data_IF_681218352137
#
_entry.id   IF_681218352137
#
_cell.length_a   1.000
_cell.length_b   1.000
_cell.length_c   1.000
_cell.angle_alpha   90.00
_cell.angle_beta   90.00
_cell.angle_gamma   90.00
#
_symmetry.space_group_name_H-M   'P 1'
#
loop_
_entity.id
_entity.type
_entity.pdbx_description
1 polymer ?
#
# COMPACT_ATOMS: atom_id res chain seq x y z
N UNK A 1 8.69 -6.45 21.04
CA UNK A 1 9.43 -6.08 20.51
C UNK A 1 8.58 -5.73 19.14
N UNK A 2 8.06 -4.88 19.34
CA UNK A 2 6.92 -4.11 17.86
C UNK A 2 7.15 -3.30 17.10
N UNK A 3 8.78 -2.58 17.39
CA UNK A 3 9.30 -2.31 15.66
C UNK A 3 10.72 -2.95 15.81
N UNK A 4 10.87 -3.58 14.57
CA UNK A 4 11.95 -4.03 14.43
C UNK A 4 12.15 -3.56 12.65
N UNK A 5 12.94 -3.39 12.59
CA UNK A 5 12.95 -2.27 11.14
C UNK A 5 13.39 -3.89 10.35
N UNK A 6 13.36 -3.93 9.04
CA UNK A 6 13.43 -5.29 8.62
C UNK A 6 12.14 -6.11 8.82
N UNK A 7 11.34 -6.13 9.25
CA UNK A 7 10.78 -7.10 9.63
C UNK A 7 9.25 -6.55 8.95
N UNK A 8 8.39 -7.69 8.31
CA UNK A 8 7.77 -6.97 7.57
C UNK A 8 6.47 -6.71 8.16
N UNK A 9 6.43 -6.86 9.74
CA UNK A 9 5.19 -6.13 10.24
C UNK A 9 5.33 -4.41 10.08
N UNK A 10 6.72 -4.45 11.04
CA UNK A 10 7.26 -2.90 11.41
C UNK A 10 7.46 -2.10 9.98
N UNK A 11 7.48 -2.71 9.09
CA UNK A 11 7.91 -2.29 7.65
C UNK A 11 6.95 -1.55 7.16
N UNK A 12 5.61 -2.44 6.92
CA UNK A 12 4.21 -2.30 6.78
C UNK A 12 3.82 -1.20 7.01
N UNK A 13 3.80 -0.77 8.61
CA UNK A 13 3.13 -0.21 9.61
C UNK A 13 4.22 1.31 9.57
N UNK A 14 5.37 1.54 9.02
CA UNK A 14 6.20 2.68 8.78
C UNK A 14 5.77 3.24 7.84
N UNK A 15 5.64 2.35 6.29
CA UNK A 15 5.05 2.86 5.25
C UNK A 15 3.91 3.77 5.70
N UNK A 16 2.69 2.76 5.94
CA UNK A 16 1.14 3.30 6.51
C UNK A 16 1.50 4.28 6.63
N UNK A 17 2.32 4.84 8.48
CA UNK A 17 2.17 6.07 9.13
C UNK A 17 2.96 7.26 8.28
N UNK A 18 3.74 6.96 7.76
CA UNK A 18 4.41 7.70 6.99
C UNK A 18 3.73 8.45 5.89
N UNK A 19 2.99 7.36 5.09
CA UNK A 19 1.88 7.82 4.24
C UNK A 19 0.26 8.35 4.88
N UNK A 20 0.22 8.37 6.18
CA UNK A 20 -0.51 9.00 6.72
C UNK A 20 0.14 10.29 7.06
N UNK A 21 1.41 10.85 6.61
CA UNK A 21 1.71 12.18 7.28
C UNK A 21 1.86 12.22 8.54
N UNK A 22 1.90 11.15 9.58
CA UNK A 22 2.32 11.14 10.85
C UNK A 22 3.32 11.78 11.34
N UNK A 23 3.28 13.00 11.99
CA UNK A 23 4.47 14.01 12.56
C UNK A 23 5.03 13.00 13.33
N UNK A 24 6.39 11.99 12.84
CA UNK A 24 6.90 11.43 13.25
C UNK A 24 8.62 11.56 13.09
N UNK A 25 9.62 11.47 13.98
CA UNK A 25 10.97 11.08 13.34
C UNK A 25 11.39 10.41 12.61
N UNK A 26 11.21 10.23 11.65
CA UNK A 26 11.79 8.33 10.92
C UNK A 26 12.90 8.06 10.54
N UNK A 27 14.13 8.81 10.95
CA UNK A 27 15.44 9.20 10.90
C UNK A 27 15.92 8.16 11.70
N UNK A 28 15.87 7.71 12.72
CA UNK A 28 15.79 6.49 13.85
C UNK A 28 15.59 4.97 13.34
N UNK A 29 14.79 5.63 12.72
CA UNK A 29 13.75 3.82 11.80
C UNK A 29 14.61 3.47 10.66
N UNK A 30 15.06 4.80 9.71
CA UNK A 30 15.67 4.60 8.75
C UNK A 30 17.53 4.24 9.27
N UNK A 31 18.27 4.57 9.88
CA UNK A 31 19.18 4.41 10.54
C UNK A 31 19.41 3.07 10.74
N UNK A 32 18.47 2.75 11.64
CA UNK A 32 18.27 1.07 12.12
C UNK A 32 17.94 0.35 10.84
N UNK A 33 17.15 0.51 9.77
CA UNK A 33 16.92 -0.12 8.53
C UNK A 33 17.93 -0.19 7.85
N UNK A 34 18.69 0.97 7.26
CA UNK A 34 20.03 1.19 7.18
C UNK A 34 21.19 0.19 7.40
N UNK A 35 21.71 -0.29 8.73
CA UNK A 35 22.07 -0.70 9.35
C UNK A 35 21.90 -2.45 9.45
N UNK A 36 20.66 -2.40 9.66
CA UNK A 36 20.03 -3.87 8.97
C UNK A 36 20.45 -4.61 7.72
N UNK A 37 20.20 -3.37 6.65
CA UNK A 37 20.28 -3.93 4.92
C UNK A 37 21.92 -3.90 5.26
N UNK A 38 22.74 -2.94 5.55
CA UNK A 38 24.16 -3.19 5.47
C UNK A 38 24.01 -4.84 6.10
N UNK A 39 24.32 -5.12 7.26
CA UNK A 39 24.78 -6.33 8.00
C UNK A 39 23.86 -7.43 6.83
N UNK A 40 22.90 -7.85 6.67
CA UNK A 40 22.17 -8.32 5.26
C UNK A 40 23.34 -8.61 4.32
N UNK A 41 23.99 -7.30 3.76
CA UNK A 41 25.03 -7.55 2.59
C UNK A 41 26.45 -7.83 3.05
N UNK A 42 26.65 -7.58 4.09
CA UNK A 42 27.64 -7.72 4.42
C UNK A 42 27.77 -9.56 4.89
N UNK A 43 26.89 -10.45 5.16
CA UNK A 43 26.74 -11.51 5.79
C UNK A 43 26.52 -12.75 4.55
N UNK A 44 25.35 -12.35 4.02
CA UNK A 44 24.80 -12.98 2.55
C UNK A 44 24.92 -11.98 1.46
N UNK A 45 25.59 -11.07 1.08
CA UNK A 45 25.40 -11.06 -0.33
C UNK A 45 24.28 -9.78 -0.59
N UNK A 46 23.41 -10.06 -0.18
CA UNK A 46 21.92 -9.29 -0.10
C UNK A 46 20.73 -9.57 0.81
N UNK A 47 19.74 -9.14 0.41
CA UNK A 47 18.40 -8.85 1.51
C UNK A 47 18.38 -10.63 1.41
N UNK A 48 18.20 -11.40 0.51
CA UNK A 48 17.36 -12.36 0.06
C UNK A 48 17.98 -12.90 -1.49
N UNK A 49 18.61 -14.23 -1.73
CA UNK A 49 18.68 -14.46 -2.87
C UNK A 49 17.14 -15.41 -3.58
N UNK A 50 16.13 -15.38 -3.25
CA UNK A 50 14.94 -16.10 -3.75
C UNK A 50 14.04 -15.26 -3.26
N UNK A 51 13.44 -14.11 -2.34
CA UNK A 51 12.56 -13.46 -2.08
C UNK A 51 12.80 -12.02 -2.29
N UNK A 52 12.46 -11.60 -3.54
CA UNK A 52 12.74 -10.44 -4.47
C UNK A 52 11.53 -9.32 -3.21
N UNK A 53 10.80 -9.93 -2.63
CA UNK A 53 9.73 -9.13 -2.21
C UNK A 53 10.22 -8.13 -1.19
N UNK A 54 11.44 -8.71 -0.83
CA UNK A 54 11.75 -7.93 0.93
C UNK A 54 13.06 -6.66 0.21
N UNK A 55 13.43 -7.27 -0.76
CA UNK A 55 13.81 -5.75 -1.41
C UNK A 55 12.47 -4.58 -1.64
N UNK A 56 11.71 -5.30 -2.35
CA UNK A 56 10.42 -4.23 -2.86
C UNK A 56 10.11 -3.64 -1.48
N UNK A 57 9.80 -4.11 -0.61
CA UNK A 57 9.03 -3.74 1.03
C UNK A 57 10.44 -2.69 1.38
N UNK A 58 11.37 -3.32 1.54
CA UNK A 58 12.52 -2.40 2.08
C UNK A 58 12.56 -1.21 1.02
N UNK A 59 12.62 -1.14 -0.36
CA UNK A 59 12.26 0.33 -1.00
C UNK A 59 11.57 0.82 -0.74
N UNK A 60 10.23 0.49 -0.66
CA UNK A 60 9.19 1.10 -0.12
C UNK A 60 9.43 2.06 1.14
N UNK A 61 9.48 1.26 1.87
CA UNK A 61 9.90 1.86 3.25
C UNK A 61 10.62 3.32 3.32
N UNK A 62 11.98 3.21 2.40
CA UNK A 62 13.04 4.10 2.18
C UNK A 62 12.60 5.51 1.81
N UNK A 63 11.85 4.97 0.22
CA UNK A 63 11.13 5.94 -0.13
C UNK A 63 9.58 6.82 0.71
N UNK A 64 8.85 5.83 1.32
CA UNK A 64 8.31 6.19 2.04
C UNK A 64 8.24 7.23 3.41
N UNK A 65 9.92 6.95 3.60
CA UNK A 65 10.28 7.71 4.97
C UNK A 65 11.53 8.88 4.28
N UNK A 66 11.31 9.00 3.32
CA UNK A 66 12.05 10.36 2.51
C UNK A 66 13.77 9.99 2.38
N UNK A 67 14.02 8.33 2.27
CA UNK A 67 14.92 8.02 1.95
C UNK A 67 15.54 7.78 0.46
N UNK A 68 16.78 7.43 0.02
CA UNK A 68 16.79 7.06 -1.28
C UNK A 68 17.42 5.49 -1.35
N UNK A 69 16.36 4.60 -1.81
CA UNK A 69 16.57 3.48 -2.19
C UNK A 69 17.36 2.76 -3.08
N UNK A 70 18.03 3.80 -3.82
CA UNK A 70 19.10 3.44 -4.60
C UNK A 70 20.72 3.75 -4.40
N UNK A 71 20.52 4.62 -3.27
CA UNK A 71 21.55 4.69 -2.35
C UNK A 71 21.31 4.23 -0.82
N UNK A 72 21.22 3.24 -0.47
CA UNK A 72 20.74 2.90 0.89
C UNK A 72 21.83 1.99 1.53
N UNK A 73 23.00 2.75 2.00
CA UNK A 73 24.13 2.18 2.39
C UNK A 73 25.01 1.40 1.76
N UNK A 74 26.05 0.80 2.28
CA UNK A 74 27.21 0.84 1.55
C UNK A 74 27.62 -1.15 1.85
N UNK A 75 28.31 -1.76 0.68
CA UNK A 75 28.26 -2.93 0.29
C UNK A 75 29.84 -3.13 1.28
N UNK A 76 30.40 -4.42 1.24
CA UNK A 76 31.48 -4.27 2.08
C UNK A 76 32.77 -3.84 1.43
N UNK A 77 32.76 -4.12 0.20
CA UNK A 77 33.66 -3.16 -1.06
C UNK A 77 33.69 -1.62 -1.16
N UNK A 78 32.83 -1.13 -0.12
CA UNK A 78 32.66 0.42 -0.20
C UNK A 78 31.90 1.08 -1.22
N UNK A 79 30.84 -0.08 -2.34
CA UNK A 79 29.93 0.54 -3.06
C UNK A 79 29.17 0.86 -2.30
N UNK A 80 27.97 1.66 -3.01
CA UNK A 80 26.84 2.06 -2.44
C UNK A 80 25.58 0.68 -2.95
N UNK A 81 24.66 0.63 -1.79
CA UNK A 81 23.47 -0.53 -2.12
C UNK A 81 22.10 0.05 -2.68
N UNK A 82 22.36 -0.63 -4.16
CA UNK A 82 21.16 0.02 -5.18
C UNK A 82 19.77 -1.22 -4.80
N UNK A 83 18.97 -0.61 -3.71
CA UNK A 83 17.43 -1.29 -3.65
C UNK A 83 16.85 -2.21 -5.07
N UNK A 84 16.74 -0.98 -5.33
CA UNK A 84 15.57 -1.32 -6.43
C UNK A 84 16.70 -2.11 -7.30
N UNK A 85 17.86 -1.83 -7.86
CA UNK A 85 18.75 -2.65 -9.27
C UNK A 85 18.77 -3.83 -8.46
N UNK A 86 19.01 -4.47 -7.52
CA UNK A 86 19.47 -5.59 -6.41
C UNK A 86 17.78 -5.84 -6.30
N UNK A 87 16.75 -5.61 -6.46
CA UNK A 87 15.59 -5.98 -6.14
C UNK A 87 14.71 -6.46 -7.00
N UNK A 88 14.91 -5.31 -8.45
CA UNK A 88 14.20 -5.58 -9.57
C UNK A 88 14.76 -6.00 -10.70
N UNK A 89 15.39 -5.18 -11.70
CA UNK A 89 15.61 -5.00 -12.86
C UNK A 89 17.15 -5.95 -13.07
N UNK A 90 18.09 -5.97 -11.78
CA UNK A 90 19.27 -6.82 -12.22
C UNK A 90 19.10 -7.82 -10.98
N UNK A 91 17.91 -8.44 -10.15
CA UNK A 91 17.65 -8.96 -9.01
C UNK A 91 18.13 -10.35 -9.16
N UNK A 92 19.44 -11.11 -8.53
CA UNK A 92 20.38 -11.59 -8.45
C UNK A 92 20.82 -13.08 -9.54
N UNK A 93 20.82 -14.32 -9.38
CA UNK A 93 20.98 -15.11 -10.01
C UNK A 93 19.94 -15.56 -10.94
N UNK A 94 18.89 -16.11 -9.75
CA UNK A 94 17.58 -16.82 -9.69
C UNK A 94 16.40 -15.64 -10.09
N UNK A 95 15.38 -16.29 -10.57
CA UNK A 95 14.50 -15.60 -11.37
C UNK A 95 13.63 -14.71 -10.54
N UNK A 96 13.00 -13.89 -10.94
CA UNK A 96 12.54 -12.66 -10.48
C UNK A 96 11.05 -13.14 -9.49
N UNK A 97 10.63 -13.81 -10.49
CA UNK A 97 9.02 -14.57 -10.36
C UNK A 97 9.11 -16.09 -9.26
N UNK A 98 10.63 -16.51 -9.01
CA UNK A 98 10.75 -17.70 -8.06
C UNK A 98 9.46 -17.56 -6.88
N UNK A 99 9.08 -16.80 -6.67
CA UNK A 99 7.94 -16.76 -5.36
C UNK A 99 6.75 -16.60 -5.72
N UNK A 100 6.44 -16.80 -7.54
CA UNK A 100 5.61 -16.52 -8.10
C UNK A 100 5.29 -15.36 -8.72
N UNK A 101 4.23 -14.92 -9.16
CA UNK A 101 3.50 -13.57 -9.45
C UNK A 101 3.68 -12.48 -8.80
N UNK A 102 3.95 -12.27 -7.18
CA UNK A 102 4.20 -11.43 -6.69
C UNK A 102 5.91 -10.94 -6.59
N UNK A 103 6.59 -11.63 -7.30
CA UNK A 103 8.29 -11.21 -7.49
C UNK A 103 7.54 -10.36 -8.51
N UNK A 104 7.42 -10.22 -9.30
CA UNK A 104 6.95 -9.48 -10.60
C UNK A 104 6.27 -8.24 -10.49
N UNK A 105 5.48 -8.63 -9.54
CA UNK A 105 3.96 -7.48 -9.15
C UNK A 105 4.68 -6.16 -8.59
N UNK A 106 5.33 -6.84 -7.23
CA UNK A 106 5.92 -5.75 -6.24
C UNK A 106 7.29 -5.34 -6.87
N UNK A 107 7.72 -5.95 -7.67
CA UNK A 107 8.87 -5.51 -8.64
C UNK A 107 8.58 -4.27 -9.05
N UNK A 108 7.64 -4.21 -10.04
CA UNK A 108 6.99 -3.16 -11.08
C UNK A 108 6.26 -2.12 -10.15
N UNK A 109 5.81 -2.44 -8.96
CA UNK A 109 5.25 -1.49 -8.36
C UNK A 109 6.70 -0.69 -7.35
N UNK A 110 7.57 -1.50 -7.08
CA UNK A 110 8.54 -0.64 -6.64
C UNK A 110 9.78 0.25 -7.30
N UNK A 111 9.89 -0.16 -8.55
CA UNK A 111 10.26 0.32 -9.45
C UNK A 111 9.72 1.40 -10.36
N UNK A 112 7.80 1.60 -10.09
CA UNK A 112 7.39 2.54 -10.73
C UNK A 112 7.03 3.75 -9.40
N UNK A 113 7.17 3.31 -8.32
CA UNK A 113 7.35 4.12 -7.56
C UNK A 113 8.73 4.46 -7.05
N UNK A 114 9.50 4.32 -7.51
CA UNK A 114 11.14 4.43 -7.70
C UNK A 114 11.12 5.65 -8.50
N UNK A 115 10.60 5.77 -9.53
CA UNK A 115 10.62 6.47 -10.90
C UNK A 115 12.27 6.25 -10.84
N UNK A 116 12.61 5.05 -11.42
CA UNK A 116 13.80 5.02 -11.71
C UNK A 116 13.83 4.55 -13.15
N UNK A 117 14.69 5.01 -14.39
CA UNK A 117 15.22 4.70 -15.38
C UNK A 117 15.98 2.89 -15.54
N UNK A 118 15.18 1.87 -16.05
CA UNK A 118 16.00 0.83 -16.58
C UNK A 118 17.44 0.89 -17.15
N UNK A 119 18.37 0.64 -16.67
CA UNK A 119 19.30 0.57 -17.97
C UNK A 119 19.29 -0.66 -19.22
N UNK A 120 19.66 -0.02 -20.22
CA UNK A 120 19.88 -0.96 -21.42
C UNK A 120 20.00 -2.56 -21.38
N UNK A 121 20.95 -2.44 -20.47
CA UNK A 121 22.04 -3.80 -19.97
C UNK A 121 21.39 -4.39 -18.97
N UNK A 122 20.29 -4.27 -18.53
CA UNK A 122 19.47 -4.49 -17.28
C UNK A 122 19.37 -6.08 -17.74
N UNK A 123 19.29 -7.05 -16.71
CA UNK A 123 18.85 -8.36 -16.75
C UNK A 123 17.10 -8.24 -16.90
N UNK A 124 16.62 -7.42 -16.32
CA UNK A 124 15.24 -7.77 -16.34
C UNK A 124 14.62 -6.05 -17.08
N UNK A 125 14.23 -5.74 -18.48
CA UNK A 125 13.27 -4.60 -18.66
C UNK A 125 12.13 -4.56 -17.99
N UNK A 126 11.57 -3.35 -17.86
CA UNK A 126 10.30 -2.96 -17.21
C UNK A 126 9.07 -3.83 -18.16
N UNK A 127 9.53 -4.11 -19.41
CA UNK A 127 8.24 -4.51 -20.26
C UNK A 127 8.45 -6.25 -19.62
N UNK A 128 9.72 -6.53 -19.58
CA UNK A 128 9.43 -8.23 -19.32
C UNK A 128 9.09 -8.42 -17.84
N UNK A 129 9.26 -7.48 -16.89
CA UNK A 129 8.01 -7.08 -15.94
C UNK A 129 6.34 -7.29 -16.28
N UNK A 130 6.37 -6.21 -16.70
CA UNK A 130 4.45 -6.39 -17.49
C UNK A 130 4.23 -7.40 -18.43
N UNK A 131 5.37 -7.97 -18.87
CA UNK A 131 4.56 -9.35 -19.81
C UNK A 131 4.75 -10.37 -18.81
N UNK A 132 5.36 -11.07 -17.66
CA UNK A 132 5.23 -11.71 -16.75
C UNK A 132 4.05 -11.67 -16.06
N UNK A 133 3.45 -10.54 -15.64
CA UNK A 133 2.44 -10.60 -15.30
C UNK A 133 1.16 -10.85 -16.45
N UNK A 134 1.14 -9.63 -17.22
CA UNK A 134 -0.05 -10.00 -18.32
C UNK A 134 -0.22 -11.56 -18.61
N UNK A 135 1.21 -12.32 -19.13
CA UNK A 135 1.31 -13.53 -19.82
C UNK A 135 0.86 -14.69 -18.51
N UNK A 136 0.64 -14.16 -17.26
CA UNK A 136 0.15 -15.21 -15.65
C UNK A 136 -1.51 -15.12 -15.72
N UNK A 137 -2.11 -13.90 -16.42
CA UNK A 137 -3.84 -13.86 -16.64
C UNK A 137 -4.23 -15.22 -16.90
N UNK A 138 -4.95 -16.16 -15.97
CA UNK A 138 -6.13 -16.86 -16.26
C UNK A 138 -7.44 -16.61 -17.31
N UNK A 139 -7.53 -17.72 -18.00
CA UNK A 139 -8.63 -17.36 -19.05
C UNK A 139 -10.08 -16.87 -18.65
N UNK A 140 -9.99 -16.71 -17.62
CA UNK A 140 -11.63 -15.75 -16.69
C UNK A 140 -11.02 -14.63 -16.41
N UNK A 141 -9.91 -14.04 -16.43
CA UNK A 141 -9.36 -12.86 -16.39
C UNK A 141 -8.80 -12.78 -14.72
N UNK A 142 -8.50 -14.17 -14.09
CA UNK A 142 -7.74 -13.43 -12.78
C UNK A 142 -6.52 -13.88 -12.54
N UNK A 143 -5.92 -13.50 -11.59
CA UNK A 143 -4.26 -13.48 -11.30
C UNK A 143 -4.27 -15.11 -10.06
N UNK A 144 -3.01 -15.65 -10.29
CA UNK A 144 -2.90 -16.27 -8.98
C UNK A 144 -1.54 -16.33 -8.68
N UNK A 145 -1.15 -16.85 -7.17
CA UNK A 145 0.48 -16.27 -6.97
C UNK A 145 1.35 -17.31 -8.14
N UNK A 146 1.03 -18.86 -8.13
CA UNK A 146 1.38 -19.63 -8.63
C UNK A 146 0.19 -20.28 -9.73
N UNK A 147 0.49 -21.40 -10.54
CA UNK A 147 -0.36 -22.03 -11.92
C UNK A 147 -1.83 -22.15 -10.83
N UNK A 148 -2.77 -22.39 -11.40
CA UNK A 148 -3.97 -22.42 -10.41
C UNK A 148 -5.15 -21.63 -10.42
N UNK A 149 -6.10 -21.68 -9.44
CA UNK A 149 -7.57 -20.79 -10.13
C UNK A 149 -6.73 -19.46 -9.06
N UNK A 150 -7.94 -18.60 -9.75
CA UNK A 150 -7.86 -17.25 -9.18
C UNK A 150 -7.29 -17.30 -7.68
N UNK A 151 -6.98 -15.69 -7.76
CA UNK A 151 -6.94 -15.26 -5.71
C UNK A 151 -7.44 -14.02 -5.64
N UNK A 152 -8.07 -13.19 -5.04
CA UNK A 152 -8.67 -12.26 -4.87
C UNK A 152 -7.34 -11.17 -4.92
N UNK A 153 -6.51 -11.33 -3.81
CA UNK A 153 -5.58 -10.84 -2.97
C UNK A 153 -4.56 -10.54 -4.47
N UNK A 154 -3.90 -11.68 -5.07
CA UNK A 154 -2.98 -11.71 -6.30
C UNK A 154 -3.59 -10.80 -7.38
N UNK A 155 -4.90 -10.63 -7.83
CA UNK A 155 -5.22 -10.40 -8.73
C UNK A 155 -5.85 -8.90 -8.34
N UNK A 156 -5.33 -8.65 -7.20
CA UNK A 156 -5.87 -6.52 -6.80
C UNK A 156 -4.81 -6.46 -6.78
N UNK A 157 -3.63 -7.27 -6.26
CA UNK A 157 -2.18 -6.48 -6.78
C UNK A 157 -2.00 -6.62 -7.97
N UNK A 158 -2.32 -7.60 -8.86
CA UNK A 158 -1.26 -7.26 -10.17
C UNK A 158 -2.31 -5.92 -10.80
N UNK A 159 -3.24 -6.05 -11.02
CA UNK A 159 -4.53 -4.67 -11.46
C UNK A 159 -3.25 -3.32 -10.66
N UNK A 160 -2.84 -3.45 -9.68
CA UNK A 160 -2.41 -2.38 -8.60
C UNK A 160 -1.02 -2.04 -9.62
N UNK A 161 -0.02 -2.94 -9.66
CA UNK A 161 1.29 -2.98 -10.81
C UNK A 161 0.98 -1.99 -12.22
N UNK A 162 -0.15 -2.70 -12.80
CA UNK A 162 -0.65 -2.49 -13.97
C UNK A 162 -1.51 -1.12 -14.08
N UNK A 163 -1.55 -0.41 -12.92
CA UNK A 163 -2.44 0.75 -13.43
C UNK A 163 -1.96 1.60 -13.96
N UNK A 164 -0.90 1.78 -14.34
CA UNK A 164 -0.23 2.86 -14.46
C UNK A 164 -0.10 2.69 -16.50
N UNK A 165 -0.23 1.33 -17.15
CA UNK A 165 -0.28 1.17 -17.74
C UNK A 165 -1.75 0.45 -18.51
N UNK A 166 -2.71 1.20 -18.49
CA UNK A 166 -4.34 1.02 -18.29
C UNK A 166 -4.96 1.18 -19.39
N UNK A 167 -4.07 2.74 -20.00
CA UNK A 167 -4.43 2.67 -21.56
C UNK A 167 -3.85 1.84 -22.98
N UNK A 168 -2.73 1.03 -22.78
CA UNK A 168 -2.53 0.05 -23.38
C UNK A 168 -2.66 -1.60 -22.90
N UNK A 169 -3.31 -1.99 -21.80
CA UNK A 169 -3.73 -3.36 -21.11
C UNK A 169 -5.12 -3.76 -20.83
N UNK A 170 -6.09 -2.49 -21.45
CA UNK A 170 -7.40 -1.88 -20.98
C UNK A 170 -8.24 -3.73 -21.14
N UNK A 171 -7.91 -4.50 -22.01
CA UNK A 171 -8.58 -5.92 -21.92
C UNK A 171 -8.28 -6.82 -20.72
N UNK A 172 -7.15 -6.80 -20.39
CA UNK A 172 -6.44 -7.87 -19.75
C UNK A 172 -7.18 -7.17 -18.04
N UNK A 173 -6.99 -6.19 -17.58
CA UNK A 173 -7.49 -5.12 -17.05
C UNK A 173 -8.64 -5.37 -16.57
N UNK A 174 -9.63 -4.75 -17.96
CA UNK A 174 -11.30 -5.18 -17.75
C UNK A 174 -11.70 -6.89 -17.52
N UNK A 175 -10.94 -7.34 -17.68
CA UNK A 175 -10.82 -9.17 -17.77
C UNK A 175 -10.92 -9.25 -15.95
N UNK A 176 -10.03 -8.88 -15.70
CA UNK A 176 -9.80 -8.74 -13.91
C UNK A 176 -10.54 -8.08 -13.23
N UNK A 177 -10.73 -7.16 -13.59
CA UNK A 177 -12.25 -6.49 -12.71
C UNK A 177 -13.28 -6.81 -13.03
N UNK A 178 -13.48 -7.71 -14.09
CA UNK A 178 -15.03 -7.86 -14.12
C UNK A 178 -14.92 -9.68 -13.29
N UNK A 179 -13.86 -10.43 -13.05
CA UNK A 179 -13.47 -11.53 -12.38
C UNK A 179 -13.74 -10.86 -10.91
N UNK A 180 -13.12 -10.10 -10.37
CA UNK A 180 -13.47 -9.35 -8.98
C UNK A 180 -14.65 -9.22 -8.54
N UNK A 181 -15.48 -8.59 -9.82
CA UNK A 181 -16.50 -7.86 -9.39
C UNK A 181 -17.97 -9.62 -9.62
N UNK A 182 -17.39 -10.39 -9.95
CA UNK A 182 -18.12 -11.88 -9.93
C UNK A 182 -17.82 -12.16 -8.22
N UNK A 183 -16.71 -12.12 -8.05
CA UNK A 183 -16.11 -12.93 -6.61
C UNK A 183 -16.54 -11.94 -5.37
N UNK A 184 -16.79 -10.96 -6.14
CA UNK A 184 -17.48 -10.22 -4.66
C UNK A 184 -18.96 -10.61 -4.23
N UNK A 185 -18.95 -10.59 -3.00
CA UNK A 185 -20.19 -10.55 -2.26
C UNK A 185 -21.01 -9.82 -2.25
N UNK A 186 -22.39 -10.61 -1.91
CA UNK A 186 -23.68 -9.22 -1.69
C UNK A 186 -23.14 -8.29 -0.72
N UNK A 187 -22.43 -8.38 0.15
CA UNK A 187 -21.86 -7.73 1.32
C UNK A 187 -20.81 -6.70 0.72
N UNK A 188 -20.94 -6.78 -0.06
CA UNK A 188 -19.43 -5.99 -0.90
C UNK A 188 -18.05 -6.35 0.10
N UNK A 189 -17.91 -7.39 0.40
CA UNK A 189 -17.02 -8.12 0.37
C UNK A 189 -15.96 -8.98 -0.06
N UNK A 190 -14.68 -9.50 0.30
CA UNK A 190 -14.86 -10.80 -0.25
C UNK A 190 -13.72 -11.95 0.45
N UNK A 191 -14.18 -12.99 -0.11
CA UNK A 191 -14.11 -14.61 1.08
C UNK A 191 -12.36 -14.16 0.53
N UNK A 192 -11.81 -15.01 1.95
CA UNK A 192 -10.57 -15.89 2.00
C UNK A 192 -10.72 -17.18 2.60
N UNK A 193 -10.75 -17.92 1.67
CA UNK A 193 -11.21 -19.44 2.48
C UNK A 193 -12.88 -19.35 2.71
N UNK A 194 -13.26 -19.47 3.89
CA UNK A 194 -15.00 -19.07 3.79
C UNK A 194 -15.48 -17.98 4.85
N UNK A 195 -14.62 -17.45 5.22
CA UNK A 195 -14.74 -15.95 5.85
C UNK A 195 -14.54 -14.98 5.11
N UNK A 196 -15.49 -13.65 5.09
CA UNK A 196 -15.00 -12.18 4.78
C UNK A 196 -13.79 -12.01 5.07
N UNK A 197 -12.58 -11.41 4.28
CA UNK A 197 -11.69 -10.83 4.80
C UNK A 197 -11.47 -9.40 4.82
N UNK A 198 -11.06 -8.36 5.89
CA UNK A 198 -10.95 -7.11 5.46
C UNK A 198 -9.40 -6.82 4.65
N UNK A 199 -8.84 -7.68 4.55
CA UNK A 199 -7.21 -7.76 4.26
C UNK A 199 -7.41 -7.87 2.16
N UNK A 200 -8.25 -9.13 2.03
CA UNK A 200 -8.83 -8.95 0.66
C UNK A 200 -9.12 -7.64 0.51
N UNK A 201 -10.75 -7.13 0.87
CA UNK A 201 -11.13 -6.05 0.40
C UNK A 201 -10.35 -4.57 0.46
N UNK A 202 -9.74 -4.72 0.80
CA UNK A 202 -8.58 -3.59 1.20
C UNK A 202 -7.77 -3.42 -0.49
N UNK A 203 -6.82 -4.92 -0.66
CA UNK A 203 -6.63 -4.93 -1.95
C UNK A 203 -7.51 -4.74 -3.04
N UNK A 204 -8.71 -5.11 -3.00
CA UNK A 204 -9.43 -4.72 -4.26
C UNK A 204 -9.54 -2.90 -3.91
N UNK A 205 -9.66 -2.22 -3.11
CA UNK A 205 -10.36 -1.09 -2.85
C UNK A 205 -8.93 -0.37 -3.31
N UNK A 206 -7.67 -0.81 -2.92
CA UNK A 206 -6.05 -0.60 -3.70
C UNK A 206 -5.89 -0.46 -4.97
N UNK A 207 -6.72 -1.44 -5.52
CA UNK A 207 -6.48 -2.08 -7.26
C UNK A 207 -7.19 -0.87 -7.69
N UNK A 208 -8.85 -0.49 -7.17
CA UNK A 208 -9.94 0.20 -7.86
C UNK A 208 -9.01 1.62 -7.92
N UNK A 209 -8.91 1.90 -6.62
CA UNK A 209 -8.63 3.53 -6.68
C UNK A 209 -7.06 3.62 -7.20
N UNK A 210 -5.80 2.94 -7.28
CA UNK A 210 -4.75 2.98 -8.57
C UNK A 210 -4.94 2.58 -9.46
N UNK A 211 -6.56 2.52 -10.47
CA UNK A 211 -6.78 2.97 -11.66
C UNK A 211 -7.82 3.70 -11.56
N UNK A 212 -7.98 4.47 -10.73
CA UNK A 212 -8.24 6.26 -10.40
C UNK A 212 -10.00 6.27 -10.36
N UNK A 213 -10.44 4.67 -10.02
CA UNK A 213 -11.58 4.74 -10.01
C UNK A 213 -12.02 4.86 -8.34
N UNK A 214 -13.70 5.61 -8.05
CA UNK A 214 -13.99 5.97 -6.99
C UNK A 214 -14.97 4.62 -6.44
N UNK A 215 -14.24 3.94 -5.37
CA UNK A 215 -15.36 2.61 -4.76
C UNK A 215 -16.88 2.85 -4.76
N UNK A 216 -17.37 3.85 -4.93
CA UNK A 216 -18.96 4.01 -5.15
C UNK A 216 -19.10 4.39 -6.63
N UNK A 217 -18.06 4.33 -7.79
CA UNK A 217 -18.82 4.78 -9.15
C UNK A 217 -18.88 3.67 -9.76
N UNK A 218 -18.49 2.55 -9.02
CA UNK A 218 -17.96 1.23 -10.19
C UNK A 218 -18.77 0.96 -10.39
N UNK A 219 -20.14 0.39 -11.45
CA UNK A 219 -20.73 -0.72 -11.86
C UNK A 219 -20.22 -2.37 -11.79
N UNK A 220 -20.72 -2.89 -10.52
CA UNK A 220 -20.24 -3.67 -10.30
C UNK A 220 -19.74 -4.46 -9.01
N UNK A 221 -19.13 -3.16 -8.52
CA UNK A 221 -18.50 -3.07 -7.02
C UNK A 221 -19.35 -2.45 -6.21
N UNK A 222 -20.78 -2.22 -6.44
CA UNK A 222 -21.91 -1.94 -5.62
C UNK A 222 -22.91 -2.55 -5.34
N UNK A 223 -23.41 -3.21 -4.26
CA UNK A 223 -24.59 -4.39 -3.88
C UNK A 223 -25.59 -3.36 -3.01
N UNK A 224 -27.12 -3.20 -3.23
CA UNK A 224 -27.72 -2.54 -2.54
C UNK A 224 -27.68 -1.02 -1.91
N UNK A 225 -27.01 -0.51 -2.70
CA UNK A 225 -26.72 0.90 -2.28
C UNK A 225 -25.11 0.90 -0.98
N UNK A 226 -24.67 -0.58 -0.87
CA UNK A 226 -23.79 -0.86 -0.01
C UNK A 226 -22.33 -0.41 -1.05
N UNK A 227 -21.47 -0.13 -0.49
CA UNK A 227 -19.94 0.14 -1.32
C UNK A 227 -18.90 -0.92 -0.41
N UNK A 228 -17.48 -0.50 -1.01
CA UNK A 228 -16.66 -1.55 -0.52
C UNK A 228 -15.98 -0.51 0.51
N UNK A 229 -16.14 0.48 0.58
CA UNK A 229 -15.79 1.25 2.06
C UNK A 229 -16.72 1.30 2.97
N UNK A 230 -18.22 1.23 2.78
CA UNK A 230 -19.25 0.87 3.94
C UNK A 230 -18.82 -0.50 4.62
N UNK A 231 -18.61 -1.53 3.72
CA UNK A 231 -18.04 -2.83 4.25
C UNK A 231 -16.88 -3.29 4.74
N UNK A 232 -15.85 -1.79 4.23
CA UNK A 232 -14.89 -2.23 5.49
C UNK A 232 -15.09 -1.91 6.85
N UNK A 233 -15.64 -0.21 6.79
CA UNK A 233 -15.94 -0.02 8.21
C UNK A 233 -16.86 -1.19 9.30
N UNK A 234 -16.76 -2.35 8.65
CA UNK A 234 -17.71 -3.13 9.50
C UNK A 234 -16.70 -4.10 10.10
N UNK A 235 -15.36 -3.97 9.63
CA UNK A 235 -14.29 -5.26 10.39
C UNK A 235 -13.90 -4.23 11.33
N UNK A 236 -14.07 -2.12 11.51
CA UNK A 236 -13.79 -1.70 11.98
C UNK A 236 -14.00 -1.85 13.99
N UNK A 237 -13.00 -1.78 14.72
CA UNK A 237 -13.21 -1.94 16.11
C UNK A 237 -13.48 -0.53 16.93
N UNK A 238 -14.38 -0.50 17.91
CA UNK A 238 -14.68 0.88 18.91
C UNK A 238 -13.06 1.77 19.23
N UNK A 239 -12.09 0.85 19.13
CA UNK A 239 -10.73 1.75 19.28
C UNK A 239 -9.97 1.92 18.13
N UNK A 240 -10.76 2.00 16.67
CA UNK A 240 -10.70 2.35 15.42
C UNK A 240 -9.30 1.57 14.81
N UNK A 241 -9.35 0.54 15.06
CA UNK A 241 -8.11 -0.99 14.51
C UNK A 241 -9.46 -1.73 13.84
N UNK A 242 -8.68 -2.41 12.98
CA UNK A 242 -9.44 -3.15 11.88
C UNK A 242 -9.37 -4.64 12.43
N UNK A 243 -10.05 -5.53 12.29
CA UNK A 243 -10.18 -7.16 12.54
C UNK A 243 -9.96 -7.57 11.56
N UNK A 244 -9.51 -8.51 10.96
CA UNK A 244 -9.26 -9.83 10.30
C UNK A 244 -10.36 -10.26 8.98
N UNK A 245 -11.23 -10.89 9.91
CA UNK A 245 -12.80 -11.29 9.82
C UNK A 245 -13.65 -10.39 10.95
N UNK A 246 -14.67 -10.44 10.74
CA UNK A 246 -16.30 -9.88 11.50
C UNK A 246 -16.44 -10.10 12.54
N UNK A 247 -15.73 -11.76 13.05
CA UNK A 247 -16.80 -12.58 14.27
C UNK A 247 -15.36 -12.56 14.96
N UNK A 248 -14.06 -11.61 14.58
CA UNK A 248 -12.84 -11.59 15.60
C UNK A 248 -13.10 -10.95 16.52
N UNK A 249 -12.75 -11.37 17.94
CA UNK A 249 -12.88 -11.07 19.21
C UNK A 249 -11.84 -9.20 19.14
N UNK A 250 -10.83 -9.62 18.83
CA UNK A 250 -9.94 -8.47 18.45
C UNK A 250 -9.37 -8.08 17.56
N UNK A 251 -8.72 -6.54 17.25
CA UNK A 251 -7.98 -5.96 15.95
C UNK A 251 -6.75 -7.02 15.95
N UNK A 252 -6.80 -6.68 14.37
CA UNK A 252 -5.60 -7.81 14.12
C UNK A 252 -4.46 -6.53 13.19
N UNK A 253 -3.32 -6.90 13.88
CA UNK A 253 -2.15 -5.29 12.80
C UNK A 253 -2.17 -5.48 11.59
N UNK A 254 -2.33 -6.54 10.68
CA UNK A 254 -2.66 -6.43 9.34
C UNK A 254 -3.07 -6.17 8.70
N UNK A 255 -4.83 -7.11 9.29
CA UNK A 255 -5.58 -5.98 8.88
C UNK A 255 -6.35 -4.40 9.01
N UNK A 256 -5.16 -3.97 10.25
CA UNK A 256 -5.42 -2.82 10.48
C UNK A 256 -4.61 -1.85 9.44
N UNK A 257 -3.45 -2.14 9.18
CA UNK A 257 -2.82 -1.70 8.48
C UNK A 257 -3.12 -1.67 6.71
N UNK A 258 -3.29 -3.09 6.46
CA UNK A 258 -4.33 -2.59 4.94
C UNK A 258 -5.50 -1.52 4.85
N UNK A 259 -5.94 -1.92 5.91
CA UNK A 259 -7.62 -1.07 6.05
C UNK A 259 -7.25 0.46 5.90
N UNK A 260 -5.97 0.67 6.60
CA UNK A 260 -5.35 2.06 6.60
C UNK A 260 -4.49 2.26 5.31
N UNK A 261 -4.33 1.34 4.69
CA UNK A 261 -4.04 1.82 3.19
C UNK A 261 -4.59 2.00 1.85
N UNK A 262 -5.91 1.10 2.10
CA UNK A 262 -7.42 1.29 1.43
C UNK A 262 -7.79 2.52 2.01
N UNK A 263 -8.13 3.45 3.02
CA UNK A 263 -8.07 4.42 3.23
C UNK A 263 -7.73 5.19 2.59
N UNK A 264 -6.28 5.52 2.43
CA UNK A 264 -5.00 6.56 1.99
C UNK A 264 -5.41 6.35 0.63
N UNK A 265 -5.84 5.04 -0.28
CA UNK A 265 -6.10 5.20 -1.47
C UNK A 265 -7.15 5.29 -2.06
N UNK A 266 -8.23 5.69 -1.03
CA UNK A 266 -9.44 6.31 -1.53
C UNK A 266 -9.21 7.80 -1.78
N UNK A 267 -8.24 8.21 -0.33
CA UNK A 267 -8.14 9.44 -0.11
C UNK A 267 -7.43 10.17 -1.54
N UNK A 268 -6.30 9.68 -1.69
CA UNK A 268 -5.72 9.98 -2.69
C UNK A 268 -6.30 9.96 -4.34
N UNK A 269 -6.88 8.90 -4.40
CA UNK A 269 -7.47 9.08 -5.90
C UNK A 269 -8.60 10.21 -5.69
N UNK A 270 -8.97 10.58 -4.71
CA UNK A 270 -9.99 11.71 -4.89
C UNK A 270 -9.59 13.10 -4.83
N UNK A 271 -8.36 13.10 -4.35
CA UNK A 271 -7.37 14.45 -4.23
C UNK A 271 -6.67 14.42 -5.47
N UNK A 272 -6.08 13.59 -6.68
CA UNK A 272 -5.97 13.28 -7.56
C UNK A 272 -4.22 12.98 -7.39
N UNK A 273 -3.69 12.50 -5.77
CA UNK A 273 -2.52 12.07 -5.43
C UNK A 273 -1.90 10.79 -5.64
N UNK A 274 -2.87 9.79 -6.48
CA UNK A 274 -2.81 8.52 -6.52
C UNK A 274 -2.91 7.62 -5.32
N UNK A 275 -3.10 5.97 -5.43
CA UNK A 275 -3.32 5.46 -3.94
C UNK A 275 -1.66 4.98 -3.69
N UNK A 276 -2.11 4.51 -2.75
CA UNK A 276 -0.90 4.30 -1.73
C UNK A 276 0.40 4.19 -1.80
N UNK A 277 0.81 3.89 -2.61
CA UNK A 277 2.05 3.42 -3.47
C UNK A 277 2.23 4.56 -4.68
N UNK A 278 1.76 5.59 -4.95
CA UNK A 278 1.98 6.59 -5.92
C UNK A 278 2.79 7.41 -4.64
N UNK A 279 3.77 7.51 -5.59
CA UNK A 279 5.28 8.89 -4.87
C UNK A 279 4.63 9.62 -5.78
N UNK A 280 4.07 9.99 -6.90
CA UNK A 280 4.31 11.43 -7.40
C UNK A 280 3.91 12.54 -6.79
N UNK A 281 3.14 12.99 -5.48
CA UNK A 281 2.34 13.59 -4.78
C UNK A 281 1.76 13.14 -3.36
N UNK A 282 1.97 14.27 -2.36
CA UNK A 282 1.57 14.05 -0.90
C UNK A 282 0.06 13.85 -0.90
N UNK A 283 -0.57 12.67 -0.51
CA UNK A 283 -1.98 12.00 -0.39
C UNK A 283 -2.40 13.29 0.39
N UNK A 284 -1.52 13.91 1.62
CA UNK A 284 -2.19 14.87 2.31
C UNK A 284 -1.31 16.21 2.27
N UNK A 285 -2.15 17.60 2.06
CA UNK A 285 -1.32 18.77 1.47
C UNK A 285 -0.72 18.62 2.30
N UNK A 286 0.54 19.60 2.05
CA UNK A 286 1.53 20.31 3.22
C UNK A 286 0.59 21.03 4.65
N UNK A 287 1.00 20.46 5.62
CA UNK A 287 0.25 21.19 6.97
C UNK A 287 0.84 22.71 6.52
N UNK A 288 -0.03 23.69 6.58
CA UNK A 288 0.64 24.56 7.01
C UNK A 288 0.96 24.99 8.63
N UNK A 289 1.95 25.65 8.84
CA UNK A 289 3.00 25.99 9.84
C UNK A 289 2.24 26.09 10.96
N UNK A 290 0.42 26.06 11.11
CA UNK A 290 -0.30 26.35 12.00
C UNK A 290 -0.12 25.32 13.01
N UNK A 291 1.36 25.30 13.71
CA UNK A 291 0.87 24.54 15.18
C UNK A 291 -0.34 25.09 15.94
N UNK A 292 -1.16 24.17 16.54
CA UNK A 292 -1.94 23.64 16.95
C UNK A 292 -2.04 24.32 18.79
N UNK A 293 -2.36 25.51 19.23
CA UNK A 293 -1.59 26.17 20.09
C UNK A 293 -3.00 25.48 20.91
N UNK A 294 -3.10 24.64 22.04
CA UNK A 294 -4.39 24.30 23.20
C UNK A 294 -4.53 25.40 23.90
N UNK A 295 -5.49 26.07 23.05
CA UNK A 295 -6.19 27.29 24.33
C UNK A 295 -6.24 28.69 23.87
N UNK A 296 -5.79 29.22 22.23
CA UNK A 296 -6.02 30.48 21.81
C UNK A 296 -7.69 30.40 21.86
N UNK A 297 -8.76 30.90 22.07
CA UNK A 297 -10.09 31.84 22.07
C UNK A 297 -9.65 32.82 20.29
N UNK A 298 -9.75 32.29 19.36
CA UNK A 298 -10.03 33.26 18.26
C UNK A 298 -11.33 33.44 17.46
N UNK A 299 -11.81 35.09 17.84
CA UNK A 299 -13.34 35.25 17.63
C UNK A 299 -12.99 34.99 16.11
N UNK A 300 -14.04 34.62 14.98
CA UNK A 300 -14.14 34.23 13.58
C UNK A 300 -14.84 35.78 12.89
N UNK A 301 -14.33 35.79 12.29
CA UNK A 301 -14.77 36.52 11.26
C UNK A 301 -15.57 35.76 10.04
N UNK A 302 -16.88 36.10 9.71
CA UNK A 302 -17.03 34.81 8.98
C UNK A 302 -17.18 35.79 7.52
N UNK A 303 -16.92 35.30 6.46
CA UNK A 303 -17.09 35.25 5.10
C UNK A 303 -18.27 34.60 4.53
N UNK A 304 -19.62 34.63 3.44
CA UNK A 304 -20.52 34.00 3.59
C UNK A 304 -19.87 33.22 2.27
N UNK A 305 -20.05 31.94 2.79
CA UNK A 305 -19.55 30.82 1.53
C UNK A 305 -21.10 30.81 0.36
N UNK A 306 -20.89 30.89 -0.88
CA UNK A 306 -21.91 30.38 -1.38
C UNK A 306 -22.17 29.07 -1.70
N UNK A 307 -23.38 28.35 -1.75
CA UNK A 307 -24.33 27.04 -1.45
C UNK A 307 -24.08 26.49 -3.52
N UNK A 308 -23.00 25.34 -3.06
CA UNK A 308 -23.01 24.35 -4.15
C UNK A 308 -22.92 23.32 -3.50
N UNK A 309 -24.37 22.50 -3.72
CA UNK A 309 -24.72 21.52 -2.63
C UNK A 309 -23.43 20.10 -3.12
N UNK A 310 -22.84 19.76 -2.72
CA UNK A 310 -22.42 18.46 -3.14
C UNK A 310 -22.54 17.49 -1.69
N UNK A 311 -23.11 16.46 -1.59
CA UNK A 311 -23.61 15.52 -0.47
C UNK A 311 -22.56 14.55 -0.21
N UNK A 312 -21.42 14.82 -0.45
CA UNK A 312 -19.84 13.88 -0.13
C UNK A 312 -19.08 14.67 0.39
N UNK A 313 -19.40 16.04 1.17
CA UNK A 313 -18.32 16.36 1.40
C UNK A 313 -18.44 16.08 3.05
N UNK A 314 -19.71 15.74 3.79
CA UNK A 314 -19.39 15.47 4.99
C UNK A 314 -18.92 13.79 5.10
N UNK A 315 -19.26 12.87 3.92
CA UNK A 315 -17.69 11.96 4.03
C UNK A 315 -16.54 12.19 4.49
N UNK A 316 -16.31 13.23 3.47
CA UNK A 316 -14.76 13.78 3.59
C UNK A 316 -14.32 14.33 4.60
N UNK A 317 -14.76 15.13 5.81
CA UNK A 317 -14.64 15.72 7.11
C UNK A 317 -14.33 14.24 7.48
N UNK A 318 -14.94 13.12 7.72
CA UNK A 318 -15.16 12.42 8.35
C UNK A 318 -13.67 11.49 8.26
N UNK A 319 -13.59 10.86 7.04
CA UNK A 319 -11.97 9.95 6.43
C UNK A 319 -11.19 10.92 6.80
N UNK A 320 -10.84 11.98 6.94
CA UNK A 320 -9.60 12.77 7.24
C UNK A 320 -9.56 12.65 9.13
N UNK A 321 -10.41 13.02 9.46
CA UNK A 321 -10.39 13.15 11.00
C UNK A 321 -10.39 11.40 12.05
N UNK A 322 -10.98 10.63 11.01
CA UNK A 322 -11.07 9.41 11.73
C UNK A 322 -9.45 8.59 10.95
N UNK A 323 -8.28 8.83 10.32
CA UNK A 323 -7.66 8.71 9.72
C UNK A 323 -6.35 8.99 10.62
N UNK A 324 -6.47 10.42 10.69
CA UNK A 324 -5.68 11.45 11.83
C UNK A 324 -5.53 10.64 13.26
N UNK A 325 -6.88 10.06 13.63
CA UNK A 325 -7.46 9.73 15.47
C UNK A 325 -6.55 8.07 15.37
N UNK A 326 -6.62 7.37 14.09
CA UNK A 326 -6.15 5.82 14.29
C UNK A 326 -4.55 5.76 14.04
N UNK A 327 -4.04 6.56 13.24
CA UNK A 327 -2.18 6.80 12.70
C UNK A 327 -1.91 7.26 14.17
N UNK A 328 -2.92 7.93 15.37
CA UNK A 328 -2.24 8.80 16.67
C UNK A 328 -2.79 7.29 17.70
N UNK A 329 -3.49 6.33 17.52
CA UNK A 329 -3.76 5.50 18.36
C UNK A 329 -2.68 4.83 18.04
N UNK A 330 -2.48 4.07 16.70
CA UNK A 330 -1.70 2.66 16.60
C UNK A 330 0.06 4.04 17.18
N UNK A 331 0.20 4.80 16.89
CA UNK A 331 1.73 5.27 17.61
C UNK A 331 1.33 5.53 19.45
N UNK A 332 0.22 6.09 19.66
CA UNK A 332 -0.10 5.79 21.03
C UNK A 332 0.50 4.36 21.48
N UNK A 333 -0.34 3.14 21.00
CA UNK A 333 -0.32 1.94 21.40
C UNK A 333 1.34 1.75 21.17
N UNK A 334 1.78 1.93 20.43
CA UNK A 334 3.29 1.44 19.79
C UNK A 334 4.36 1.91 20.92
N UNK A 335 3.88 3.31 21.64
CA UNK A 335 4.58 4.59 22.94
C UNK A 335 4.34 3.81 23.94
N UNK A 336 3.06 3.43 24.07
CA UNK A 336 3.12 2.83 25.31
C UNK A 336 3.45 1.55 25.94
N UNK A 337 3.97 0.81 24.85
CA UNK A 337 4.30 -0.83 24.68
C UNK A 337 5.86 -0.52 25.21
N UNK A 338 6.96 0.66 24.34
CA UNK A 338 8.38 1.11 24.62
C UNK A 338 8.01 1.68 26.03
N UNK A 339 7.24 2.04 27.32
CA UNK A 339 7.49 2.22 28.39
C UNK A 339 7.24 1.19 29.20
N UNK A 340 6.74 0.08 29.00
CA UNK A 340 6.46 -1.08 29.86
C UNK A 340 7.18 -2.06 29.54
N UNK A 341 8.32 -2.12 29.03
CA UNK A 341 9.51 -3.15 28.66
C UNK A 341 10.67 -2.24 28.58
#
# INVERSE_FOLDING_TARGET
>A
DVVTPGSSVSDWIAITLARCNVPESYSQYLEALQKYVETRYAEDGGLHDVKATEYHRISLVVLSLGGDPTNFGTKPDGTPIDLIADGTYNFGEKELGLQGLNGWIWALIALDASGVEVPEDARYSRQDMIDAIINAQNSDGSFALDKGNGDVDITAMALQALSPYAGRYDREITSALNWLSLEMSDNCTFFYGTSESSESLSQVIMAVTALNWGVGDMVGFVRDGQTMYTALNRFRCENGLYKHQQEDEKPDYLATVQALQALLSIRGQQNGSGYVFAYQGSIFPPQSDNVFVPGGNQAGTEEPVSENQNTNTWLWIGLAAEMVVIAAIVVVVLKRRKKHG
#
